data_IF_944881720958
#
_entry.id   IF_944881720958
#
_cell.length_a   1.000
_cell.length_b   1.000
_cell.length_c   1.000
_cell.angle_alpha   90.00
_cell.angle_beta   90.00
_cell.angle_gamma   90.00
#
_symmetry.space_group_name_H-M   'P 1'
#
loop_
_entity.id
_entity.type
_entity.pdbx_description
1 polymer ?
#
# COMPACT_ATOMS: atom_id res chain seq x y z
N UNK A 1 33.37 -16.82 -47.62
CA UNK A 1 33.88 -16.09 -47.04
C UNK A 1 34.15 -16.10 -45.46
N UNK A 2 35.03 -17.16 -44.89
CA UNK A 2 34.70 -17.04 -43.02
C UNK A 2 35.53 -15.75 -42.06
N UNK A 3 34.16 -15.31 -41.56
CA UNK A 3 34.74 -14.34 -40.61
C UNK A 3 35.63 -14.66 -39.92
N UNK A 4 36.54 -13.89 -39.68
CA UNK A 4 37.75 -13.54 -38.63
C UNK A 4 37.05 -13.96 -37.63
N UNK A 5 37.39 -14.72 -36.56
CA UNK A 5 37.12 -14.36 -35.26
C UNK A 5 37.58 -13.40 -34.57
N UNK A 6 36.54 -12.66 -34.00
CA UNK A 6 36.97 -11.19 -33.32
C UNK A 6 37.38 -11.63 -32.23
N UNK A 7 38.41 -11.10 -31.49
CA UNK A 7 38.95 -10.86 -30.46
C UNK A 7 38.23 -10.80 -29.46
N UNK A 8 37.65 -11.56 -28.31
CA UNK A 8 36.62 -11.51 -27.11
C UNK A 8 36.77 -10.54 -26.51
N UNK A 9 37.86 -9.15 -26.26
CA UNK A 9 38.04 -8.23 -26.06
C UNK A 9 37.72 -7.01 -27.08
N UNK A 10 37.54 -6.99 -27.87
CA UNK A 10 37.54 -5.99 -28.95
C UNK A 10 35.79 -6.42 -28.30
N UNK A 11 35.32 -6.93 -29.08
CA UNK A 11 34.13 -7.62 -28.68
C UNK A 11 33.46 -6.59 -27.54
N UNK A 12 33.95 -7.32 -26.36
CA UNK A 12 33.62 -6.79 -25.11
C UNK A 12 33.57 -5.16 -25.05
N UNK A 13 34.62 -4.60 -25.79
CA UNK A 13 34.96 -3.13 -25.28
C UNK A 13 33.94 -2.45 -26.66
N UNK A 14 33.41 -3.22 -27.71
CA UNK A 14 32.45 -2.67 -28.92
C UNK A 14 30.49 -2.46 -28.09
N UNK A 15 30.52 -3.54 -26.89
CA UNK A 15 29.43 -3.68 -26.11
C UNK A 15 29.38 -2.83 -25.27
N UNK A 16 30.51 -2.54 -24.54
CA UNK A 16 30.69 -1.85 -23.59
C UNK A 16 29.97 -0.02 -24.15
N UNK A 17 30.95 0.18 -25.72
CA UNK A 17 30.63 1.59 -25.92
C UNK A 17 29.28 1.78 -26.79
N UNK A 18 28.64 0.78 -27.30
CA UNK A 18 26.50 0.45 -27.43
C UNK A 18 26.29 0.68 -26.20
N UNK A 19 26.43 0.22 -24.98
CA UNK A 19 25.87 -0.04 -24.05
C UNK A 19 25.88 1.38 -23.87
N UNK A 20 27.17 2.21 -23.45
CA UNK A 20 27.35 3.54 -22.60
C UNK A 20 27.46 4.63 -23.66
N UNK A 21 27.35 4.43 -24.77
CA UNK A 21 27.97 5.37 -25.13
C UNK A 21 29.01 6.28 -25.30
N UNK A 22 30.57 5.50 -24.20
CA UNK A 22 31.65 5.96 -24.31
C UNK A 22 32.21 5.84 -25.06
N UNK A 23 33.55 6.90 -25.40
CA UNK A 23 34.71 6.60 -26.09
C UNK A 23 35.75 5.21 -25.54
N UNK A 24 36.11 4.99 -26.72
CA UNK A 24 37.22 3.52 -26.34
C UNK A 24 38.48 3.63 -25.43
N UNK A 25 38.84 4.89 -24.87
CA UNK A 25 39.15 5.08 -23.85
C UNK A 25 38.69 4.90 -22.48
N UNK A 26 37.12 5.25 -22.39
CA UNK A 26 36.59 4.92 -21.15
C UNK A 26 35.98 3.98 -21.08
N UNK A 27 36.03 3.13 -22.03
CA UNK A 27 35.44 1.69 -22.14
C UNK A 27 36.46 0.93 -21.98
N UNK A 28 37.78 1.37 -22.48
CA UNK A 28 39.22 0.56 -21.77
C UNK A 28 39.16 0.62 -20.15
N UNK A 29 39.54 1.81 -19.67
CA UNK A 29 38.94 2.02 -18.10
C UNK A 29 38.25 1.46 -17.66
N UNK A 30 36.74 1.43 -17.77
CA UNK A 30 35.59 0.40 -17.43
C UNK A 30 35.98 -0.94 -17.34
N UNK A 31 36.41 -1.56 -18.17
CA UNK A 31 37.03 -3.06 -18.51
C UNK A 31 38.12 -3.43 -17.32
N UNK A 32 39.39 -2.42 -17.09
CA UNK A 32 39.94 -3.06 -16.71
C UNK A 32 40.18 -2.54 -15.32
N UNK A 33 38.99 -1.63 -14.66
CA UNK A 33 38.98 -1.53 -13.16
C UNK A 33 37.72 -3.01 -12.97
N UNK A 34 37.21 -3.76 -13.76
CA UNK A 34 36.36 -4.92 -13.76
C UNK A 34 37.27 -6.15 -13.40
N UNK A 35 37.68 -6.55 -14.03
CA UNK A 35 38.86 -7.71 -14.31
C UNK A 35 39.56 -8.34 -13.22
N UNK A 36 39.26 -7.16 -12.07
CA UNK A 36 39.90 -7.50 -10.48
C UNK A 36 39.37 -8.35 -10.00
N UNK A 37 39.11 -9.87 -9.75
CA UNK A 37 38.67 -10.15 -8.56
C UNK A 37 39.37 -10.23 -7.38
N UNK A 38 38.95 -10.34 -6.19
CA UNK A 38 37.71 -10.66 -5.77
C UNK A 38 36.50 -9.17 -5.73
N UNK A 39 36.62 -8.34 -5.61
CA UNK A 39 36.41 -6.97 -5.86
C UNK A 39 34.91 -6.25 -6.61
N UNK A 40 34.44 -6.63 -7.85
CA UNK A 40 33.65 -7.30 -8.62
C UNK A 40 32.37 -7.72 -8.04
N UNK A 41 32.58 -8.88 -7.57
CA UNK A 41 31.71 -9.89 -6.79
C UNK A 41 30.82 -9.39 -6.11
N UNK A 42 31.71 -8.47 -4.62
CA UNK A 42 31.21 -8.42 -3.21
C UNK A 42 30.36 -6.96 -4.08
N UNK A 43 30.88 -6.27 -4.76
CA UNK A 43 29.85 -4.94 -5.50
C UNK A 43 29.34 -5.25 -6.18
N UNK A 44 28.20 -6.39 -6.69
CA UNK A 44 27.44 -7.00 -7.27
C UNK A 44 26.81 -7.70 -5.69
N UNK A 45 26.84 -8.55 -4.97
CA UNK A 45 26.44 -8.88 -3.89
C UNK A 45 25.76 -7.63 -3.10
N UNK A 46 26.53 -6.92 -2.68
CA UNK A 46 26.27 -5.53 -2.17
C UNK A 46 25.38 -4.34 -2.94
N UNK A 47 24.89 -4.76 -4.32
CA UNK A 47 23.95 -3.82 -4.44
C UNK A 47 22.47 -4.63 -4.56
N UNK A 48 22.78 -5.68 -5.01
CA UNK A 48 21.38 -6.83 -5.02
C UNK A 48 20.78 -7.03 -3.08
N UNK A 49 21.81 -7.47 -2.51
CA UNK A 49 21.66 -7.44 -1.10
C UNK A 49 21.20 -6.46 -0.64
N UNK A 50 21.97 -4.69 -0.82
CA UNK A 50 21.69 -3.54 -0.60
C UNK A 50 20.55 -3.03 -0.64
N UNK A 51 19.91 -3.51 -1.86
CA UNK A 51 18.83 -3.20 -2.09
C UNK A 51 17.19 -3.59 -1.51
N UNK A 52 17.33 -5.37 -1.34
CA UNK A 52 16.44 -5.97 -0.49
C UNK A 52 16.56 -5.59 0.93
N UNK A 53 17.91 -5.05 1.54
CA UNK A 53 18.23 -4.65 3.04
C UNK A 53 17.08 -3.31 3.01
N UNK A 54 17.57 -2.44 2.36
CA UNK A 54 16.59 -1.02 2.43
C UNK A 54 15.79 -1.07 1.95
N UNK A 55 14.86 -1.91 1.01
CA UNK A 55 13.14 -2.25 0.72
C UNK A 55 12.62 -2.81 1.45
N UNK A 56 13.59 -4.04 2.37
CA UNK A 56 12.50 -4.74 3.17
C UNK A 56 12.67 -3.72 4.67
N UNK A 57 14.00 -3.50 5.14
CA UNK A 57 14.20 -2.54 6.02
C UNK A 57 12.92 -1.48 6.38
N UNK A 58 12.80 -1.14 5.21
CA UNK A 58 11.90 0.10 4.79
C UNK A 58 10.20 -0.73 5.38
N UNK A 59 9.93 -1.62 4.66
CA UNK A 59 8.61 -2.40 4.77
C UNK A 59 8.85 -2.40 6.34
N UNK A 60 9.62 -3.30 7.25
CA UNK A 60 9.48 -3.38 8.39
C UNK A 60 9.32 -1.86 8.80
N UNK A 61 9.90 -1.07 9.04
CA UNK A 61 9.57 0.57 9.55
C UNK A 61 8.37 0.33 8.98
N UNK A 62 7.92 0.65 8.21
CA UNK A 62 6.57 1.09 7.61
C UNK A 62 5.03 -0.01 8.66
N UNK A 63 5.37 -1.30 8.77
CA UNK A 63 4.57 -2.15 9.20
C UNK A 63 4.94 -1.91 10.70
N UNK A 64 6.01 -1.71 11.05
CA UNK A 64 6.32 -1.51 12.77
C UNK A 64 5.91 -0.51 13.58
N UNK A 65 6.44 0.94 12.98
CA UNK A 65 5.78 2.22 13.60
C UNK A 65 5.40 2.92 12.82
N UNK A 66 5.02 3.10 11.48
CA UNK A 66 4.59 4.08 10.62
C UNK A 66 3.26 3.74 10.84
N UNK A 67 2.91 2.61 10.42
CA UNK A 67 1.45 2.21 10.11
C UNK A 67 0.46 2.23 11.26
N UNK A 68 1.17 1.43 12.19
CA UNK A 68 -0.02 2.02 13.78
C UNK A 68 0.06 3.45 13.82
N UNK A 69 1.07 4.30 14.10
CA UNK A 69 1.42 5.03 13.91
C UNK A 69 -0.34 6.57 13.37
N UNK A 70 0.03 6.06 12.23
CA UNK A 70 -1.47 6.53 11.12
C UNK A 70 -2.69 5.96 11.57
N UNK A 71 -2.85 4.86 11.89
CA UNK A 71 -4.08 3.86 12.23
C UNK A 71 -4.43 5.02 14.00
N UNK A 72 -3.79 4.89 14.87
CA UNK A 72 -4.04 5.84 16.25
C UNK A 72 -4.32 6.90 15.67
N UNK A 73 -3.31 7.81 14.87
CA UNK A 73 -3.78 9.00 14.51
C UNK A 73 -5.47 9.02 14.16
N UNK A 74 -5.70 8.24 13.32
CA UNK A 74 -7.33 8.08 11.79
C UNK A 74 -7.99 8.05 13.79
N UNK A 75 -7.59 7.01 14.47
CA UNK A 75 -8.89 6.64 15.49
C UNK A 75 -8.88 7.93 16.08
N UNK A 76 -8.10 8.57 16.66
CA UNK A 76 -7.46 9.92 17.39
C UNK A 76 -9.06 10.69 16.66
N UNK A 77 -8.64 11.27 15.50
CA UNK A 77 -9.10 12.44 14.87
C UNK A 77 -10.82 11.67 14.37
N UNK A 78 -10.99 10.59 14.36
CA UNK A 78 -12.23 10.45 13.91
C UNK A 78 -12.91 9.96 15.52
N UNK A 79 -12.58 9.92 16.79
CA UNK A 79 -13.01 9.96 17.96
C UNK A 79 -13.86 11.30 18.16
N UNK A 80 -12.71 12.59 17.66
CA UNK A 80 -12.83 13.83 17.78
C UNK A 80 -14.09 14.36 17.00
N UNK A 81 -14.30 14.06 15.73
CA UNK A 81 -15.41 14.13 14.95
C UNK A 81 -16.80 13.35 15.36
N UNK A 82 -16.63 12.45 16.20
CA UNK A 82 -17.54 11.22 16.46
C UNK A 82 -18.37 12.21 17.34
N UNK A 83 -17.34 12.42 18.33
CA UNK A 83 -17.70 12.85 19.77
C UNK A 83 -18.63 14.73 19.40
N UNK A 84 -17.99 15.04 18.01
CA UNK A 84 -18.80 16.57 17.57
C UNK A 84 -20.07 16.30 17.43
N UNK A 85 -20.29 15.52 16.29
CA UNK A 85 -21.69 14.89 16.03
C UNK A 85 -22.40 14.35 16.62
N UNK A 86 -21.67 13.63 17.63
CA UNK A 86 -22.68 12.62 18.94
C UNK A 86 -22.79 11.15 17.89
N UNK A 87 -22.22 11.03 17.47
CA UNK A 87 -21.94 9.61 16.91
C UNK A 87 -21.50 8.57 18.15
N UNK A 88 -22.05 7.07 17.99
CA UNK A 88 -22.39 5.59 18.71
C UNK A 88 -21.12 5.09 18.27
N UNK A 89 -21.20 4.73 16.77
CA UNK A 89 -19.85 3.99 16.01
C UNK A 89 -19.83 5.14 15.00
N UNK A 90 -18.13 4.43 14.57
CA UNK A 90 -17.64 5.43 13.69
C UNK A 90 -16.66 3.76 12.87
N UNK A 91 -17.13 4.44 11.44
CA UNK A 91 -16.23 3.15 10.20
C UNK A 91 -15.27 3.79 9.79
N UNK A 92 -13.97 3.57 9.32
CA UNK A 92 -13.02 4.25 8.76
C UNK A 92 -12.33 3.03 8.13
N UNK A 93 -12.16 3.26 7.19
CA UNK A 93 -10.79 2.58 5.70
C UNK A 93 -9.49 3.10 5.80
N UNK A 94 -8.57 2.70 6.06
CA UNK A 94 -7.23 2.85 5.92
C UNK A 94 -6.05 1.84 5.30
N UNK A 95 -5.52 2.27 4.57
CA UNK A 95 -4.13 1.59 4.05
C UNK A 95 -4.05 1.94 2.58
N UNK A 96 -5.14 2.83 1.60
CA UNK A 96 -4.71 2.43 0.08
C UNK A 96 -3.46 3.74 0.08
N UNK A 97 -3.81 4.79 1.08
CA UNK A 97 -2.55 5.76 0.83
C UNK A 97 -1.36 5.41 1.61
N UNK A 98 -1.01 4.04 2.12
CA UNK A 98 -0.12 3.47 2.64
C UNK A 98 0.03 2.53 1.61
N UNK A 99 -0.35 1.68 1.14
CA UNK A 99 0.08 1.19 -0.23
C UNK A 99 0.68 1.88 -1.39
N UNK A 100 0.02 3.17 -1.93
CA UNK A 100 0.80 4.19 -2.65
C UNK A 100 2.32 4.69 -2.61
N UNK A 101 1.85 4.93 -0.93
CA UNK A 101 3.60 5.37 -0.50
C UNK A 101 4.64 4.37 -0.36
N UNK A 102 4.00 2.89 -0.28
CA UNK A 102 4.56 1.71 -0.35
C UNK A 102 5.59 1.65 -1.82
N UNK A 103 4.79 1.84 -2.62
CA UNK A 103 5.41 1.67 -4.43
C UNK A 103 6.74 3.00 -4.51
N UNK A 104 6.25 4.21 -4.14
CA UNK A 104 6.85 5.29 -4.03
C UNK A 104 8.01 4.48 -3.22
N UNK A 105 8.24 4.13 -1.88
CA UNK A 105 9.44 3.42 -1.21
C UNK A 105 10.56 2.52 -1.82
N UNK A 106 9.75 1.60 -2.54
CA UNK A 106 10.50 0.96 -3.61
C UNK A 106 11.23 1.52 -4.58
N UNK A 107 10.84 2.15 -5.25
CA UNK A 107 11.76 3.40 -6.33
C UNK A 107 12.24 4.22 -5.19
N UNK A 108 12.51 4.76 -4.13
CA UNK A 108 13.24 5.96 -3.57
C UNK A 108 14.95 4.68 -3.05
N UNK A 109 13.85 3.31 -2.70
CA UNK A 109 15.49 2.24 -2.02
C UNK A 109 16.13 2.17 -3.23
N UNK A 110 16.07 2.22 -4.59
CA UNK A 110 17.40 2.25 -5.59
C UNK A 110 17.99 4.07 -5.64
N UNK A 111 17.53 4.88 -5.30
CA UNK A 111 17.80 6.24 -5.06
C UNK A 111 19.19 6.23 -3.69
N UNK A 112 18.39 5.55 -2.96
CA UNK A 112 19.15 5.57 -1.72
C UNK A 112 20.49 4.91 -1.58
N UNK A 113 20.76 3.29 -2.21
CA UNK A 113 21.37 2.47 -2.55
C UNK A 113 22.25 3.32 -3.51
N UNK A 114 22.35 3.89 -4.71
CA UNK A 114 22.83 5.09 -5.60
C UNK A 114 23.79 5.96 -4.50
N UNK A 115 23.16 6.48 -3.78
CA UNK A 115 23.70 7.45 -3.07
C UNK A 115 25.23 7.03 -2.13
N UNK A 116 24.41 5.61 -1.81
CA UNK A 116 25.60 5.19 -0.54
C UNK A 116 26.70 5.12 -1.32
N UNK A 117 26.43 4.56 -2.94
CA UNK A 117 27.94 4.19 -3.98
C UNK A 117 28.31 5.54 -4.31
N UNK A 118 27.61 6.43 -4.12
CA UNK A 118 28.05 8.14 -4.73
C UNK A 118 29.14 8.65 -3.41
N UNK A 119 29.30 7.91 -1.86
CA UNK A 119 29.56 8.38 -1.27
C UNK A 119 30.77 7.64 -1.02
N UNK A 120 30.59 5.95 -0.86
CA UNK A 120 31.97 5.06 -1.09
C UNK A 120 32.47 5.25 -2.08
N UNK A 121 34.20 4.69 -1.70
CA UNK A 121 34.96 4.73 -3.01
C UNK A 121 34.37 3.06 -4.04
N UNK A 122 33.44 3.06 -4.05
CA UNK A 122 32.68 2.09 -4.99
C UNK A 122 31.56 2.62 -6.13
N UNK A 123 31.86 3.94 -6.61
CA UNK A 123 31.05 4.26 -7.46
C UNK A 123 31.45 3.70 -8.90
N UNK A 124 32.50 3.72 -9.22
CA UNK A 124 32.90 2.93 -10.78
C UNK A 124 32.06 2.01 -10.54
N UNK A 125 31.96 0.83 -10.16
CA UNK A 125 31.36 -0.45 -9.58
C UNK A 125 29.53 -0.60 -10.16
N UNK A 126 28.86 0.63 -9.72
CA UNK A 126 27.39 0.48 -9.13
C UNK A 126 27.35 0.93 -10.77
N UNK A 127 27.15 1.38 -12.08
CA UNK A 127 26.92 1.86 -12.80
C UNK A 127 26.72 0.43 -14.04
N UNK A 128 27.54 -0.14 -13.95
CA UNK A 128 27.74 -1.37 -14.59
C UNK A 128 27.02 -2.85 -13.82
N UNK A 129 26.81 -3.03 -12.64
CA UNK A 129 26.02 -3.74 -11.79
C UNK A 129 24.88 -3.70 -12.13
N UNK A 130 24.15 -2.37 -11.93
CA UNK A 130 22.99 -2.01 -12.12
C UNK A 130 22.52 -1.91 -13.73
N UNK A 131 23.30 -1.66 -14.64
CA UNK A 131 23.19 -1.81 -16.32
C UNK A 131 23.01 -3.30 -15.94
N UNK A 132 23.69 -4.59 -15.54
CA UNK A 132 24.08 -5.96 -15.89
C UNK A 132 22.50 -6.38 -15.28
N UNK A 133 21.93 -5.54 -13.91
CA UNK A 133 20.90 -6.20 -13.25
C UNK A 133 19.69 -5.96 -14.60
N UNK A 134 19.55 -5.07 -15.44
CA UNK A 134 18.21 -4.20 -16.03
C UNK A 134 18.58 -4.21 -17.69
N UNK A 135 19.61 -4.36 -17.97
CA UNK A 135 20.13 -4.74 -19.77
C UNK A 135 19.70 -6.61 -19.81
N UNK A 136 19.72 -7.04 -18.36
CA UNK A 136 19.15 -8.62 -19.17
C UNK A 136 17.84 -8.64 -19.63
N UNK A 137 17.86 -9.43 -21.14
CA UNK A 137 17.19 -9.68 -21.81
C UNK A 137 15.21 -9.66 -21.40
N UNK A 138 14.99 -9.94 -19.86
CA UNK A 138 14.16 -10.58 -19.16
C UNK A 138 13.69 -9.02 -19.00
N UNK A 139 13.74 -7.83 -18.92
CA UNK A 139 13.65 -6.56 -18.14
C UNK A 139 13.16 -5.44 -19.42
N UNK A 140 12.37 -5.27 -20.28
CA UNK A 140 12.35 -4.22 -21.54
C UNK A 140 12.31 -2.95 -21.05
N UNK A 141 11.29 -3.21 -20.13
CA UNK A 141 10.75 -1.63 -19.23
C UNK A 141 12.03 -1.12 -18.16
N UNK A 142 13.14 -1.33 -18.05
CA UNK A 142 14.31 -0.72 -17.26
C UNK A 142 15.25 -0.35 -18.41
N UNK A 143 15.57 -0.62 -19.97
CA UNK A 143 16.20 -0.87 -20.44
C UNK A 143 16.51 0.74 -21.43
N UNK A 144 15.43 0.99 -21.48
CA UNK A 144 14.96 2.47 -21.90
C UNK A 144 15.42 3.53 -21.20
N UNK A 145 14.66 3.55 -19.90
CA UNK A 145 14.93 4.17 -18.74
C UNK A 145 16.66 4.96 -18.44
N UNK A 146 17.06 3.07 -18.43
CA UNK A 146 18.72 3.09 -18.35
C UNK A 146 19.73 3.91 -19.08
N UNK A 147 19.54 3.05 -20.97
CA UNK A 147 20.00 4.15 -22.16
C UNK A 147 20.15 5.27 -21.73
N UNK A 148 19.12 6.36 -21.03
CA UNK A 148 18.67 7.41 -21.45
C UNK A 148 19.59 8.20 -20.19
N UNK A 149 19.65 7.39 -19.09
CA UNK A 149 21.10 7.97 -18.23
C UNK A 149 22.24 7.85 -19.06
N UNK A 150 22.24 6.77 -19.56
CA UNK A 150 24.07 6.60 -20.06
C UNK A 150 24.00 7.57 -21.22
N UNK A 151 23.48 7.76 -21.98
CA UNK A 151 23.57 8.96 -22.99
C UNK A 151 23.44 10.43 -22.63
N UNK A 152 23.28 10.70 -21.74
CA UNK A 152 23.37 12.15 -20.80
C UNK A 152 24.81 11.92 -19.83
N UNK A 153 25.19 10.33 -19.21
CA UNK A 153 26.68 10.76 -18.80
C UNK A 153 27.67 10.58 -20.25
N UNK A 154 27.50 10.27 -21.29
CA UNK A 154 28.30 10.03 -22.06
C UNK A 154 29.72 10.74 -22.84
N UNK A 155 29.46 12.25 -22.25
CA UNK A 155 30.42 13.65 -22.81
C UNK A 155 31.65 13.10 -21.85
N UNK A 156 32.09 12.51 -20.72
CA UNK A 156 33.05 12.74 -20.14
C UNK A 156 34.19 11.96 -20.56
N UNK A 157 35.19 12.87 -20.09
CA UNK A 157 36.85 12.16 -20.45
C UNK A 157 37.52 10.85 -19.56
N UNK A 158 36.84 10.50 -18.38
CA UNK A 158 37.23 10.16 -17.29
C UNK A 158 35.87 8.70 -16.89
N UNK A 159 36.50 7.53 -16.40
CA UNK A 159 35.75 6.29 -15.73
C UNK A 159 34.44 7.25 -14.06
N UNK A 160 35.32 8.06 -13.63
CA UNK A 160 35.08 8.64 -12.35
C UNK A 160 33.98 9.42 -12.69
N UNK A 161 34.07 10.72 -13.15
CA UNK A 161 33.21 11.62 -13.62
C UNK A 161 31.90 11.24 -14.52
N UNK A 162 31.88 9.99 -15.64
CA UNK A 162 30.77 9.23 -16.13
C UNK A 162 30.24 8.64 -15.32
N UNK A 163 30.76 7.69 -14.30
CA UNK A 163 30.25 7.28 -12.66
C UNK A 163 29.25 8.01 -12.36
N UNK A 164 30.22 9.19 -11.79
CA UNK A 164 29.32 10.16 -10.62
C UNK A 164 27.87 10.73 -11.27
N UNK A 165 28.50 11.47 -12.78
CA UNK A 165 26.99 11.81 -13.57
C UNK A 165 26.10 10.65 -13.67
N UNK A 166 25.97 9.31 -13.66
CA UNK A 166 25.96 8.19 -14.30
C UNK A 166 24.46 8.17 -12.74
N UNK A 167 24.85 8.04 -11.70
CA UNK A 167 24.37 7.95 -10.71
C UNK A 167 23.54 8.62 -9.86
N UNK A 168 24.02 10.25 -10.44
CA UNK A 168 23.23 11.63 -10.37
C UNK A 168 22.00 12.01 -10.89
N UNK A 169 21.80 11.15 -12.35
CA UNK A 169 20.72 10.62 -13.17
C UNK A 169 19.96 9.67 -12.82
N UNK A 170 20.78 8.97 -12.43
CA UNK A 170 19.74 7.63 -12.35
C UNK A 170 18.80 7.98 -10.79
N UNK A 171 19.76 8.48 -9.44
CA UNK A 171 18.81 9.11 -8.55
C UNK A 171 18.21 10.13 -9.07
N UNK A 172 18.14 11.25 -9.65
CA UNK A 172 16.89 12.45 -10.35
C UNK A 172 15.79 11.13 -11.06
N UNK A 173 16.36 10.79 -11.84
CA UNK A 173 14.70 10.07 -12.38
C UNK A 173 14.35 8.89 -11.44
N UNK A 174 15.04 8.07 -10.77
CA UNK A 174 14.31 7.06 -10.09
C UNK A 174 13.68 8.54 -8.76
N UNK A 175 14.05 9.09 -8.39
CA UNK A 175 13.33 9.96 -7.92
C UNK A 175 12.34 10.68 -8.53
N UNK A 176 12.31 11.18 -9.23
CA UNK A 176 11.17 11.90 -10.38
C UNK A 176 9.97 10.47 -10.50
N UNK A 177 10.17 9.43 -10.41
CA UNK A 177 9.31 8.39 -10.58
C UNK A 177 8.97 8.02 -9.49
N UNK A 178 9.51 8.09 -8.03
CA UNK A 178 8.57 7.78 -7.04
C UNK A 178 8.27 8.77 -6.34
N UNK A 179 8.62 10.35 -6.44
CA UNK A 179 7.50 11.61 -6.21
C UNK A 179 5.82 11.14 -6.73
N UNK A 180 5.65 10.82 -7.73
CA UNK A 180 4.44 11.13 -8.35
C UNK A 180 3.39 9.80 -6.83
N UNK A 181 4.08 8.41 -6.80
CA UNK A 181 3.32 7.49 -5.56
C UNK A 181 3.36 8.03 -4.28
N UNK A 182 4.65 8.82 -4.14
CA UNK A 182 4.95 9.81 -2.87
C UNK A 182 3.54 10.52 -2.51
N UNK A 183 3.74 11.44 -3.83
CA UNK A 183 2.55 12.71 -3.59
C UNK A 183 1.59 11.86 -3.26
N UNK A 184 1.03 10.93 -4.50
CA UNK A 184 -0.34 10.00 -4.59
C UNK A 184 -0.62 9.68 -2.63
N UNK A 185 0.44 8.80 -2.11
CA UNK A 185 0.02 8.26 -0.82
C UNK A 185 -0.11 9.32 0.37
N UNK A 186 0.51 10.44 -0.20
CA UNK A 186 0.36 11.84 0.83
C UNK A 186 -0.74 12.06 1.08
N UNK A 187 -1.64 12.30 -0.34
CA UNK A 187 -3.14 12.85 -0.38
C UNK A 187 -4.19 11.89 -0.03
N UNK A 188 -3.33 10.50 -0.15
CA UNK A 188 -4.63 9.73 0.24
C UNK A 188 -4.68 9.08 1.59
N UNK A 189 -2.89 9.43 2.23
CA UNK A 189 -3.13 8.83 3.70
C UNK A 189 -3.74 10.20 4.54
N UNK A 190 -3.81 11.96 4.19
CA UNK A 190 -4.39 12.74 4.54
C UNK A 190 -6.22 12.90 4.44
N UNK A 191 -6.01 11.66 3.33
CA UNK A 191 -7.97 11.58 2.75
C UNK A 191 -8.34 10.79 4.07
N UNK A 192 -7.91 9.48 4.08
CA UNK A 192 -8.40 8.38 4.99
C UNK A 192 -8.21 9.01 6.54
N UNK A 193 -7.27 9.60 6.74
CA UNK A 193 -7.41 10.58 8.17
C UNK A 193 -8.23 11.48 8.73
N UNK A 194 -9.02 12.24 7.53
CA UNK A 194 -9.93 13.10 7.38
C UNK A 194 -11.36 12.82 7.36
N UNK A 195 -11.97 11.47 6.34
CA UNK A 195 -12.58 11.17 6.06
C UNK A 195 -13.13 9.77 7.05
N UNK A 196 -14.40 9.25 6.96
CA UNK A 196 -14.96 8.06 7.86
C UNK A 196 -16.48 8.41 7.48
N UNK A 197 -17.36 7.10 7.84
CA UNK A 197 -18.71 6.97 8.09
C UNK A 197 -19.07 7.32 9.44
N UNK A 198 -19.40 8.32 10.04
CA UNK A 198 -20.32 8.42 11.70
C UNK A 198 -21.32 8.36 11.79
N UNK A 199 -21.44 7.07 12.56
CA UNK A 199 -22.84 6.66 12.54
C UNK A 199 -23.62 6.88 14.07
N UNK A 200 -24.76 7.37 14.24
CA UNK A 200 -25.64 8.21 15.15
C UNK A 200 -26.84 7.41 15.53
N UNK A 201 -27.71 7.59 16.48
CA UNK A 201 -28.86 6.76 16.84
C UNK A 201 -29.95 7.12 15.13
N UNK A 202 -29.84 8.08 14.61
CA UNK A 202 -31.03 8.70 13.59
C UNK A 202 -30.48 8.86 12.59
N UNK A 203 -28.93 8.50 12.25
CA UNK A 203 -28.80 8.45 10.38
C UNK A 203 -27.00 8.25 10.09
N UNK A 204 -26.94 7.58 9.00
CA UNK A 204 -25.10 7.60 8.54
C UNK A 204 -24.93 9.13 8.21
N UNK A 205 -23.61 9.92 8.78
CA UNK A 205 -22.90 10.66 7.90
C UNK A 205 -21.72 10.60 7.31
N UNK A 206 -21.52 10.04 6.24
CA UNK A 206 -20.91 10.04 5.56
C UNK A 206 -20.12 11.35 5.25
N UNK A 207 -18.51 11.44 5.80
CA UNK A 207 -17.76 12.63 5.34
C UNK A 207 -16.65 12.03 4.24
N UNK A 208 -16.48 13.13 3.84
CA UNK A 208 -15.89 12.57 2.09
C UNK A 208 -14.93 13.54 2.31
N UNK A 209 -13.23 12.77 1.83
CA UNK A 209 -12.42 13.62 1.51
C UNK A 209 -12.36 14.19 0.47
N UNK A 210 -13.45 14.86 -0.35
CA UNK A 210 -12.89 15.30 -1.29
C UNK A 210 -13.42 16.76 -0.78
N UNK A 211 -12.47 17.95 -0.26
CA UNK A 211 -12.81 19.34 0.11
C UNK A 211 -14.00 20.32 -0.34
N UNK A 212 -14.47 19.74 -1.25
CA UNK A 212 -15.52 20.49 -2.53
C UNK A 212 -16.74 19.76 -2.36
N UNK A 213 -17.12 18.26 -1.91
CA UNK A 213 -18.37 17.55 -1.77
C UNK A 213 -18.51 17.85 -0.64
N UNK A 214 -20.25 17.90 -0.75
CA UNK A 214 -21.17 18.28 0.77
C UNK A 214 -21.17 16.29 1.53
N UNK A 215 -20.99 16.43 2.76
CA UNK A 215 -21.16 15.65 3.83
C UNK A 215 -22.47 14.38 3.17
N UNK A 216 -22.41 13.53 3.49
CA UNK A 216 -23.54 12.76 2.55
C UNK A 216 -24.21 12.32 3.86
N UNK A 217 -25.53 12.86 4.06
CA UNK A 217 -26.31 12.03 5.53
C UNK A 217 -27.27 11.51 4.47
N UNK A 218 -27.38 10.13 5.38
CA UNK A 218 -28.42 8.76 4.81
C UNK A 218 -29.07 8.46 6.28
N UNK A 219 -30.13 8.94 6.40
CA UNK A 219 -31.03 8.74 7.78
C UNK A 219 -31.54 7.40 7.49
N UNK A 220 -31.82 6.66 8.56
CA UNK A 220 -32.31 5.31 8.60
C UNK A 220 -33.87 5.31 8.01
N UNK A 221 -34.14 6.22 7.80
CA UNK A 221 -36.19 6.07 7.46
C UNK A 221 -35.30 5.88 5.82
N UNK A 222 -34.77 6.19 5.21
CA UNK A 222 -34.23 6.13 4.02
C UNK A 222 -33.87 4.65 3.08
N UNK A 223 -33.32 3.78 4.25
CA UNK A 223 -32.55 2.53 4.36
C UNK A 223 -33.77 1.05 3.15
N UNK A 224 -33.22 0.78 2.53
CA UNK A 224 -34.01 0.15 1.49
C UNK A 224 -33.94 -1.49 2.45
N UNK A 225 -32.94 -1.99 2.60
CA UNK A 225 -32.37 -3.35 2.91
C UNK A 225 -31.33 -3.73 4.04
N UNK A 226 -31.56 -4.46 5.04
CA UNK A 226 -30.61 -4.82 5.82
C UNK A 226 -30.66 -6.20 5.77
N UNK A 227 -28.78 -6.77 5.32
CA UNK A 227 -28.56 -7.74 5.15
C UNK A 227 -28.07 -8.52 6.41
N UNK A 228 -28.61 -9.39 7.15
CA UNK A 228 -28.00 -9.89 8.49
C UNK A 228 -27.14 -11.47 8.64
N UNK A 229 -26.53 -11.50 8.81
CA UNK A 229 -25.48 -12.55 9.61
C UNK A 229 -24.06 -13.24 10.18
N UNK A 230 -23.73 -14.21 10.15
CA UNK A 230 -22.30 -14.49 11.36
C UNK A 230 -21.86 -15.26 10.36
N UNK A 231 -20.40 -14.96 9.43
CA UNK A 231 -19.65 -15.53 8.85
C UNK A 231 -18.27 -16.24 9.51
N UNK A 232 -18.05 -16.84 9.51
CA UNK A 232 -17.13 -17.80 10.11
C UNK A 232 -16.12 -17.79 8.89
N UNK A 233 -14.64 -17.36 9.34
CA UNK A 233 -13.51 -17.89 7.53
C UNK A 233 -12.62 -18.46 8.72
N UNK A 234 -11.00 -18.80 7.92
CA UNK A 234 -10.01 -18.89 8.94
C UNK A 234 -9.16 -18.15 9.64
N UNK A 235 -9.74 -17.01 9.12
CA UNK A 235 -8.84 -15.61 9.73
C UNK A 235 -10.24 -15.17 10.89
N UNK A 236 -11.36 -15.63 11.38
CA UNK A 236 -12.24 -15.79 12.06
C UNK A 236 -13.80 -15.19 11.83
N UNK A 237 -14.29 -15.04 13.04
CA UNK A 237 -15.49 -15.19 13.20
C UNK A 237 -16.14 -13.56 12.79
N UNK A 238 -17.03 -13.14 11.90
CA UNK A 238 -17.46 -11.78 11.42
C UNK A 238 -19.15 -11.83 11.64
N UNK A 239 -19.14 -11.11 12.91
CA UNK A 239 -20.48 -10.56 12.33
C UNK A 239 -21.36 -9.57 11.08
N UNK A 240 -22.46 -9.95 10.31
CA UNK A 240 -22.53 -9.13 9.01
C UNK A 240 -24.10 -8.70 10.00
N UNK A 241 -23.68 -6.65 9.70
CA UNK A 241 -24.52 -6.14 9.80
C UNK A 241 -24.79 -4.93 8.86
N UNK A 242 -25.27 -4.97 7.91
CA UNK A 242 -25.23 -3.97 6.79
C UNK A 242 -26.59 -3.73 6.02
N UNK A 243 -26.61 -2.52 6.57
CA UNK A 243 -27.73 -1.99 5.73
C UNK A 243 -27.22 -0.95 4.55
N UNK A 244 -28.28 -1.03 3.24
CA UNK A 244 -28.06 -0.84 2.25
C UNK A 244 -29.04 0.52 2.16
N UNK A 245 -28.61 1.50 1.44
CA UNK A 245 -29.63 2.81 1.16
C UNK A 245 -29.78 2.52 -0.87
N UNK A 246 -30.39 3.62 -1.21
CA UNK A 246 -30.52 3.74 -2.92
C UNK A 246 -29.29 3.94 -3.36
N UNK A 247 -28.23 4.41 -2.53
CA UNK A 247 -26.72 4.56 -3.38
C UNK A 247 -25.52 4.26 -2.89
N UNK A 248 -25.67 3.32 -1.54
CA UNK A 248 -24.92 2.90 -0.94
C UNK A 248 -24.89 1.68 0.19
N UNK A 249 -24.01 1.14 0.28
CA UNK A 249 -24.35 -0.01 1.61
C UNK A 249 -23.33 0.63 2.92
N UNK A 250 -23.52 0.27 4.08
CA UNK A 250 -23.09 1.03 5.20
C UNK A 250 -22.72 -0.67 5.90
N UNK A 251 -21.73 -0.98 6.61
CA UNK A 251 -21.42 -2.26 7.45
C UNK A 251 -21.01 -1.75 8.40
N UNK A 252 -22.57 -1.89 9.55
CA UNK A 252 -22.38 -1.47 11.20
C UNK A 252 -21.30 -2.37 11.91
N UNK A 253 -21.32 -3.63 11.21
CA UNK A 253 -20.31 -4.88 12.00
C UNK A 253 -19.14 -4.83 12.03
N UNK A 254 -18.36 -4.09 10.72
CA UNK A 254 -17.35 -3.41 11.04
C UNK A 254 -16.89 -2.46 11.62
N UNK A 255 -17.83 -1.45 12.01
CA UNK A 255 -17.66 0.24 13.12
C UNK A 255 -17.42 -0.23 14.19
N UNK A 256 -16.24 0.38 14.83
CA UNK A 256 -15.91 0.60 16.02
C UNK A 256 -16.61 1.73 17.05
N UNK A 257 -17.05 1.32 18.39
CA UNK A 257 -17.48 2.16 19.35
C UNK A 257 -16.98 3.23 19.71
N UNK A 258 -18.11 3.93 19.34
CA UNK A 258 -17.02 5.45 20.05
C UNK A 258 -16.61 5.65 21.85
N UNK A 259 -15.61 5.95 22.38
CA UNK A 259 -15.16 5.71 23.53
C UNK A 259 -16.58 5.91 24.89
N UNK A 260 -16.45 4.94 25.25
CA UNK A 260 -17.64 4.89 26.74
C UNK A 260 -18.93 4.61 25.93
N UNK A 261 -18.99 3.84 24.82
CA UNK A 261 -20.55 3.20 24.25
C UNK A 261 -20.23 1.65 24.55
N UNK A 262 -21.49 0.83 24.86
CA UNK A 262 -21.56 -0.32 24.44
C UNK A 262 -21.85 -0.52 22.84
N UNK A 263 -21.02 -1.19 21.74
CA UNK A 263 -21.19 -1.45 20.83
C UNK A 263 -22.40 -2.38 20.35
N UNK A 264 -22.78 -3.21 21.19
CA UNK A 264 -23.98 -4.23 21.11
C UNK A 264 -25.12 -3.44 21.54
N UNK A 265 -25.39 -2.40 22.21
CA UNK A 265 -26.46 -1.39 22.95
C UNK A 265 -26.81 0.15 21.51
N UNK A 266 -25.27 0.26 21.14
CA UNK A 266 -25.37 1.22 20.34
C UNK A 266 -26.09 0.23 18.61
N UNK A 267 -26.04 -0.88 18.63
CA UNK A 267 -26.22 -1.53 17.54
C UNK A 267 -28.10 -2.05 17.68
N UNK A 268 -28.16 -1.64 18.35
CA UNK A 268 -29.99 -2.45 18.97
C UNK A 268 -30.23 -1.04 19.04
N UNK A 269 -30.31 -0.09 19.29
CA UNK A 269 -30.77 1.33 18.94
C UNK A 269 -31.09 1.64 17.50
N UNK A 270 -29.66 1.88 17.03
CA UNK A 270 -30.09 1.55 15.80
C UNK A 270 -30.68 0.54 14.55
N UNK A 271 -30.81 -1.05 15.27
CA UNK A 271 -31.88 -1.54 14.90
C UNK A 271 -33.54 -1.82 15.15
N UNK A 272 -33.38 -1.22 16.34
CA UNK A 272 -34.62 -0.30 16.86
C UNK A 272 -35.73 0.62 15.85
N UNK A 273 -34.62 1.69 14.96
CA UNK A 273 -34.60 2.57 13.89
C UNK A 273 -35.22 2.46 12.83
N UNK A 274 -34.44 1.06 12.40
CA UNK A 274 -34.29 0.17 11.23
C UNK A 274 -35.53 -0.81 11.32
N UNK A 275 -36.12 -0.88 12.10
CA UNK A 275 -37.41 -1.66 12.39
C UNK A 275 -38.86 -0.85 12.44
N UNK A 276 -38.51 0.09 12.94
CA UNK A 276 -39.56 1.56 12.65
C UNK A 276 -39.40 1.95 11.13
N UNK A 277 -38.30 2.24 10.19
CA UNK A 277 -38.48 1.85 8.77
C UNK A 277 -38.72 1.01 7.68
N UNK A 278 -38.99 1.21 6.61
CA UNK A 278 -39.42 0.45 6.05
C UNK A 278 -38.89 -0.81 5.33
N UNK A 279 -37.35 -0.76 5.91
CA UNK A 279 -36.40 -1.53 5.57
C UNK A 279 -36.72 -3.26 5.65
N UNK A 280 -36.72 -3.69 4.47
CA UNK A 280 -36.37 -5.18 4.42
C UNK A 280 -35.59 -5.72 5.09
N UNK A 281 -35.68 -6.63 6.17
CA UNK A 281 -34.66 -7.79 6.72
C UNK A 281 -34.41 -8.89 6.20
N UNK A 282 -33.14 -9.45 5.63
CA UNK A 282 -32.73 -10.43 4.62
C UNK A 282 -31.73 -10.81 5.46
N UNK A 283 -31.44 -12.45 5.02
CA UNK A 283 -30.00 -13.25 5.59
C UNK A 283 -29.34 -12.77 4.32
N UNK A 284 -27.92 -12.35 5.00
CA UNK A 284 -26.78 -12.14 3.95
C UNK A 284 -26.78 -13.66 3.32
N UNK A 285 -26.47 -13.16 1.83
CA UNK A 285 -26.09 -14.43 0.81
C UNK A 285 -24.63 -14.13 0.21
N UNK A 286 -23.57 -14.91 0.98
CA UNK A 286 -22.72 -14.38 -0.39
C UNK A 286 -22.01 -16.10 -0.56
N UNK A 287 -21.66 -16.14 -1.60
CA UNK A 287 -21.18 -17.44 -1.85
C UNK A 287 -21.93 -18.70 -1.23
N UNK A 288 -22.94 -18.93 -1.24
CA UNK A 288 -24.01 -19.97 -0.98
C UNK A 288 -23.05 -20.54 0.90
N UNK A 289 -22.62 -19.48 1.63
CA UNK A 289 -22.26 -19.59 2.72
C UNK A 289 -23.57 -19.53 3.80
N UNK A 290 -23.28 -20.47 4.74
CA UNK A 290 -24.02 -20.08 5.96
C UNK A 290 -24.65 -19.15 6.51
N UNK A 291 -25.67 -17.84 6.65
CA UNK A 291 -25.55 -17.00 7.16
C UNK A 291 -25.86 -16.77 8.64
N UNK A 292 -25.85 -17.88 9.45
CA UNK A 292 -26.41 -18.46 10.95
C UNK A 292 -24.97 -19.41 11.34
N UNK A 293 -23.63 -19.10 10.85
CA UNK A 293 -22.76 -20.26 10.94
C UNK A 293 -22.52 -20.67 12.71
N UNK A 294 -22.83 -21.85 13.30
CA UNK A 294 -23.02 -22.12 14.58
C UNK A 294 -21.74 -21.50 15.36
N UNK A 295 -20.26 -21.92 14.49
CA UNK A 295 -19.45 -21.39 15.30
C UNK A 295 -18.94 -19.88 15.28
N UNK A 296 -19.44 -19.06 14.39
CA UNK A 296 -19.41 -17.73 14.31
C UNK A 296 -20.18 -16.94 15.41
N UNK A 297 -21.66 -17.62 15.71
CA UNK A 297 -22.57 -17.33 16.81
C UNK A 297 -22.12 -17.54 18.27
N UNK A 298 -21.63 -18.90 18.28
CA UNK A 298 -20.76 -18.86 19.90
C UNK A 298 -19.84 -18.10 20.21
N UNK A 299 -18.78 -17.54 19.18
CA UNK A 299 -18.00 -16.69 19.18
C UNK A 299 -18.27 -15.58 20.03
N UNK A 300 -19.79 -14.73 19.36
CA UNK A 300 -19.94 -13.64 19.88
C UNK A 300 -21.32 -13.98 21.13
N UNK A 301 -21.72 -15.10 21.34
CA UNK A 301 -22.31 -15.36 21.97
C UNK A 301 -21.54 -15.34 23.77
N UNK A 302 -20.34 -15.59 23.64
CA UNK A 302 -18.97 -15.73 24.69
C UNK A 302 -18.53 -14.08 24.58
N UNK A 303 -18.50 -13.33 23.57
CA UNK A 303 -17.46 -12.18 23.61
C UNK A 303 -18.67 -11.58 24.82
N UNK A 304 -19.89 -11.24 24.64
CA UNK A 304 -21.35 -9.91 24.79
C UNK A 304 -22.10 -10.87 26.30
N UNK A 305 -21.14 -11.90 26.43
CA UNK A 305 -21.93 -11.89 27.86
C UNK A 305 -21.84 -10.56 29.44
N UNK A 306 -22.74 -10.70 30.28
CA UNK A 306 -24.03 -11.41 30.46
C UNK A 306 -24.83 -11.17 29.46
N UNK A 307 -25.59 -11.96 28.62
CA UNK A 307 -26.87 -12.35 28.23
C UNK A 307 -26.44 -12.07 26.35
N UNK A 308 -25.31 -11.58 26.02
CA UNK A 308 -24.83 -12.01 24.87
C UNK A 308 -25.82 -12.86 23.93
N UNK A 309 -26.00 -13.88 24.23
CA UNK A 309 -26.70 -14.63 23.05
C UNK A 309 -28.24 -14.74 22.96
N UNK A 310 -28.84 -13.83 24.02
CA UNK A 310 -30.20 -13.14 23.47
C UNK A 310 -30.42 -11.70 22.66
N UNK A 311 -29.01 -11.13 23.11
CA UNK A 311 -29.04 -10.05 22.21
C UNK A 311 -28.63 -10.21 20.69
N UNK A 312 -27.80 -11.51 20.35
CA UNK A 312 -27.25 -11.49 19.09
C UNK A 312 -28.42 -12.17 18.67
N UNK A 313 -29.11 -13.08 19.07
CA UNK A 313 -30.38 -13.80 18.84
C UNK A 313 -31.20 -12.82 17.86
N UNK A 314 -32.05 -12.20 18.75
CA UNK A 314 -32.70 -11.00 18.27
C UNK A 314 -31.93 -9.99 17.39
N UNK A 315 -30.98 -9.10 17.35
CA UNK A 315 -30.18 -8.66 16.44
C UNK A 315 -30.36 -9.08 15.24
N UNK A 316 -30.18 -10.62 15.16
CA UNK A 316 -29.72 -11.31 13.78
C UNK A 316 -31.18 -11.92 13.56
N UNK A 317 -31.99 -11.98 14.12
CA UNK A 317 -33.63 -12.47 13.96
C UNK A 317 -33.40 -13.80 13.51
N UNK A 318 -32.52 -14.59 14.78
CA UNK A 318 -32.59 -16.22 14.60
C UNK A 318 -33.68 -16.82 14.60
N UNK A 319 -34.40 -17.62 13.73
CA UNK A 319 -35.78 -18.34 13.60
C UNK A 319 -37.07 -17.40 13.12
N UNK A 320 -36.84 -16.03 12.96
CA UNK A 320 -37.81 -15.42 12.37
C UNK A 320 -37.72 -14.95 10.66
N UNK A 321 -36.45 -14.90 10.09
CA UNK A 321 -35.93 -14.80 8.58
C UNK A 321 -35.81 -16.19 8.38
#
# INVERSE_FOLDING_TARGET
MAQRPQDPIEEELDEIQDIFGVNREVAEEIRLNFDQPPKGWFAHQLSIWGFFIIMVGGFGVGWRWIWPYFERLQDTHAAEQATQIGAILVGNDFGFGMLAWLFGWIFSAGAVLALVYLVLPLNKRFSRVHDAMMSSDSQPFGAGALNAVAEHASSVTSSDEFARRWLLEYIRRVLRIASLPIAVGVVLIWAELTSGDYITEEEVVIDRFIPFTENKILPWSTAELVELGCNQTDDGASLVYKVVFPTRSVRISSADPVKGTDYLASLEAIDERLRASNAEFVRWEWLKRDPLNPKCLRSFYGEYEPGGKARIDRLLRVGQL
#
